data_IF_946599625811
#
_entry.id   IF_946599625811
#
_cell.length_a   1.000
_cell.length_b   1.000
_cell.length_c   1.000
_cell.angle_alpha   90.00
_cell.angle_beta   90.00
_cell.angle_gamma   90.00
#
_symmetry.space_group_name_H-M   'P 1'
#
loop_
_entity.id
_entity.type
_entity.pdbx_description
1 polymer ?
#
# COMPACT_ATOMS: atom_id res chain seq x y z
N UNK A 1 3.69 27.75 24.34
CA UNK A 1 3.15 26.70 25.24
C UNK A 1 2.03 26.54 24.95
N UNK A 2 1.13 27.07 24.96
CA UNK A 2 -0.26 26.56 24.21
C UNK A 2 -0.54 25.53 23.59
N UNK A 3 0.23 25.62 22.34
CA UNK A 3 0.39 24.29 21.61
C UNK A 3 0.57 23.07 22.45
N UNK A 4 1.59 23.05 22.73
CA UNK A 4 1.97 21.68 23.54
C UNK A 4 0.91 20.91 24.32
N UNK A 5 0.33 22.07 25.30
CA UNK A 5 -0.96 21.73 26.15
C UNK A 5 -1.71 21.23 25.22
N UNK A 6 -2.40 21.89 24.55
CA UNK A 6 -3.58 21.36 23.39
C UNK A 6 -3.25 19.95 23.15
N UNK A 7 -1.63 19.67 22.37
CA UNK A 7 -1.78 18.47 22.70
C UNK A 7 -1.00 17.29 23.29
N UNK A 8 -0.99 17.93 24.66
CA UNK A 8 -0.93 16.66 25.69
C UNK A 8 -2.56 16.53 25.89
N UNK A 9 -3.21 17.24 26.05
CA UNK A 9 -4.62 17.38 26.79
C UNK A 9 -5.68 16.45 25.52
N UNK A 10 -5.03 16.05 24.39
CA UNK A 10 -5.33 14.94 23.22
C UNK A 10 -6.00 13.83 23.84
N UNK A 11 -7.26 13.56 24.05
CA UNK A 11 -8.55 12.40 25.00
C UNK A 11 -8.27 11.56 22.94
N UNK A 12 -8.21 10.33 23.45
CA UNK A 12 -8.62 9.12 22.30
C UNK A 12 -9.96 9.08 22.87
N UNK A 13 -11.02 9.33 22.24
CA UNK A 13 -12.14 8.99 22.15
C UNK A 13 -12.58 7.43 22.00
N UNK A 14 -13.36 6.76 22.97
CA UNK A 14 -13.87 5.14 22.52
C UNK A 14 -13.50 5.15 21.22
N UNK A 15 -12.86 4.83 20.83
CA UNK A 15 -12.42 3.71 19.71
C UNK A 15 -12.50 2.47 19.49
N UNK A 16 -13.42 2.05 18.73
CA UNK A 16 -13.25 0.27 18.65
C UNK A 16 -12.14 0.01 17.79
N UNK A 17 -11.09 -0.40 18.57
CA UNK A 17 -10.08 -1.24 17.36
C UNK A 17 -10.22 -2.19 16.79
N UNK A 18 -10.21 -2.67 16.03
CA UNK A 18 -10.08 -3.62 14.45
C UNK A 18 -9.03 -4.10 14.86
N UNK A 19 -8.49 -5.38 15.52
CA UNK A 19 -7.14 -6.02 15.16
C UNK A 19 -6.64 -5.93 13.90
N UNK A 20 -5.11 -5.42 13.71
CA UNK A 20 -4.05 -5.86 12.55
C UNK A 20 -2.94 -6.97 13.16
N UNK A 21 -2.73 -7.19 11.64
CA UNK A 21 -1.95 -8.51 11.67
C UNK A 21 0.10 -7.39 12.25
N UNK A 22 0.06 -6.50 12.24
CA UNK A 22 1.17 -5.62 12.36
C UNK A 22 0.58 -4.80 13.75
N UNK A 23 1.73 -4.72 14.95
CA UNK A 23 1.48 -4.37 15.93
C UNK A 23 2.88 -3.36 16.30
N UNK A 24 2.72 -2.10 16.89
CA UNK A 24 3.69 -1.81 17.41
C UNK A 24 4.45 -2.19 19.14
N UNK A 25 5.07 -3.00 18.68
CA UNK A 25 6.09 -3.59 20.04
C UNK A 25 7.34 -3.06 20.73
N UNK A 26 8.03 -2.17 20.03
CA UNK A 26 8.89 -1.53 20.43
C UNK A 26 9.09 -0.19 20.89
N UNK A 27 9.44 0.45 21.81
CA UNK A 27 9.39 1.65 22.29
C UNK A 27 9.18 2.81 21.82
N UNK A 28 10.61 2.39 20.85
CA UNK A 28 11.34 3.55 19.64
C UNK A 28 10.90 2.97 18.54
N UNK A 29 9.60 3.39 17.53
CA UNK A 29 9.09 3.22 15.99
C UNK A 29 9.12 4.62 15.33
N UNK A 30 9.24 3.57 14.09
CA UNK A 30 9.28 4.67 12.93
C UNK A 30 8.17 3.32 12.08
N UNK A 31 7.04 4.23 11.89
CA UNK A 31 6.17 4.19 11.50
C UNK A 31 5.92 4.52 10.43
N UNK A 32 6.15 3.68 8.57
CA UNK A 32 6.15 4.32 7.35
C UNK A 32 5.02 3.47 7.00
N UNK A 33 4.14 4.11 5.73
CA UNK A 33 2.99 3.22 4.93
C UNK A 33 2.74 4.00 4.15
N UNK A 34 2.35 3.95 2.81
CA UNK A 34 1.37 4.91 1.99
C UNK A 34 -0.02 5.78 3.16
N UNK A 35 -0.42 6.67 2.43
CA UNK A 35 -1.54 7.17 3.15
C UNK A 35 -2.60 6.53 3.31
N UNK A 36 -3.50 6.79 3.86
CA UNK A 36 -4.85 6.01 4.75
C UNK A 36 -5.03 4.43 4.51
N UNK A 37 -3.53 4.27 5.12
CA UNK A 37 -2.81 2.68 5.80
C UNK A 37 -3.75 2.30 6.93
N UNK A 38 -3.68 3.26 7.84
CA UNK A 38 -4.61 3.41 9.30
C UNK A 38 -3.42 3.29 10.07
N UNK A 39 -2.19 3.98 10.05
CA UNK A 39 -0.94 4.13 10.76
C UNK A 39 -1.63 5.10 11.84
N UNK A 40 -2.04 6.19 11.83
CA UNK A 40 -2.90 6.72 13.50
C UNK A 40 -3.50 5.68 13.89
N UNK A 41 -4.50 4.42 13.51
CA UNK A 41 -5.22 3.91 14.05
C UNK A 41 -4.34 3.20 14.92
N UNK A 42 -3.15 2.93 14.60
CA UNK A 42 -2.47 1.45 14.85
C UNK A 42 -1.52 2.23 16.07
N UNK A 43 -0.74 3.86 16.37
CA UNK A 43 -0.60 4.63 17.01
C UNK A 43 -1.53 4.75 18.22
N UNK A 44 -2.64 4.98 17.98
CA UNK A 44 -3.82 4.99 19.21
C UNK A 44 -4.00 3.69 19.64
N UNK A 45 -3.98 2.25 19.57
CA UNK A 45 -3.41 0.96 19.34
C UNK A 45 -2.76 1.05 20.74
N UNK A 46 -1.56 1.28 20.38
CA UNK A 46 -0.79 1.58 20.77
C UNK A 46 -0.69 2.60 22.11
N UNK A 47 -1.34 3.55 22.28
CA UNK A 47 -1.01 4.70 22.97
C UNK A 47 -1.95 4.34 24.02
N UNK A 48 -2.89 3.13 24.00
CA UNK A 48 -4.31 2.77 24.67
C UNK A 48 -3.92 2.15 25.70
N UNK A 49 -2.52 1.82 25.89
CA UNK A 49 -1.81 1.11 26.92
C UNK A 49 -1.67 2.12 27.92
N UNK A 50 -1.60 3.60 27.35
CA UNK A 50 -0.93 4.48 28.68
C UNK A 50 -2.16 5.59 29.04
N UNK A 51 -2.10 5.88 30.11
CA UNK A 51 -2.89 6.90 30.78
C UNK A 51 -3.11 8.33 29.70
N UNK A 52 -3.57 9.09 29.61
CA UNK A 52 -3.28 10.61 28.73
C UNK A 52 -2.54 11.61 29.22
N UNK A 53 -2.15 11.45 30.71
CA UNK A 53 -1.27 12.12 31.23
C UNK A 53 0.42 11.88 30.60
N UNK A 54 0.76 10.64 30.40
CA UNK A 54 2.01 9.92 30.29
C UNK A 54 2.39 10.35 28.67
N UNK A 55 1.59 10.73 27.83
CA UNK A 55 1.71 10.53 26.70
C UNK A 55 1.52 12.05 25.94
N UNK A 56 2.33 12.82 25.24
CA UNK A 56 2.13 13.87 24.45
C UNK A 56 2.13 13.10 22.85
N UNK A 57 0.99 13.79 22.21
CA UNK A 57 0.31 13.35 20.50
C UNK A 57 0.57 14.80 19.73
N UNK A 58 1.98 14.53 18.98
CA UNK A 58 1.87 15.54 17.98
C UNK A 58 1.61 15.39 16.76
N UNK A 59 0.58 15.78 15.43
CA UNK A 59 0.51 15.77 14.62
C UNK A 59 0.92 17.37 13.87
N UNK A 60 1.88 17.09 12.82
CA UNK A 60 2.56 18.03 12.15
C UNK A 60 1.65 17.92 11.01
N UNK A 61 0.71 17.44 10.32
CA UNK A 61 -0.51 17.99 9.46
C UNK A 61 -1.96 18.80 10.02
N UNK A 62 -1.48 18.89 11.57
CA UNK A 62 -2.49 19.67 12.12
C UNK A 62 -2.53 21.34 11.82
N UNK A 63 -2.75 21.70 11.33
CA UNK A 63 -2.65 23.36 10.99
C UNK A 63 -3.07 24.31 12.07
N UNK A 64 -3.37 23.96 12.91
CA UNK A 64 -3.17 24.59 14.19
C UNK A 64 -1.91 24.12 14.99
N UNK A 65 -0.77 23.52 14.73
CA UNK A 65 -0.08 23.06 15.24
C UNK A 65 1.04 24.26 14.86
N UNK A 66 1.75 24.96 15.75
CA UNK A 66 2.83 25.76 15.51
C UNK A 66 3.65 25.09 15.26
N UNK A 67 4.56 24.97 14.10
CA UNK A 67 6.05 23.94 13.86
C UNK A 67 7.29 24.63 14.45
N UNK A 68 7.37 25.69 15.10
CA UNK A 68 8.59 26.63 15.75
C UNK A 68 8.02 26.69 16.86
N UNK A 69 6.77 26.44 17.26
CA UNK A 69 6.42 27.07 18.98
C UNK A 69 6.61 25.43 19.53
N UNK A 70 6.49 24.26 18.81
CA UNK A 70 7.12 22.97 18.72
C UNK A 70 8.40 23.01 19.16
N UNK A 71 9.02 23.07 17.82
CA UNK A 71 10.71 22.63 17.20
C UNK A 71 11.27 23.53 18.62
N UNK A 72 10.60 24.76 19.28
CA UNK A 72 11.73 25.73 20.49
C UNK A 72 11.51 24.84 21.90
N UNK A 73 9.99 24.32 22.03
CA UNK A 73 9.83 23.87 23.58
C UNK A 73 9.48 22.68 23.67
N UNK A 74 9.84 22.00 22.82
CA UNK A 74 9.00 20.17 23.22
C UNK A 74 10.25 19.28 24.21
N UNK A 75 11.33 19.53 24.15
CA UNK A 75 12.14 18.78 25.13
C UNK A 75 12.07 19.33 26.65
N UNK A 76 11.88 20.66 26.71
CA UNK A 76 11.70 21.73 27.81
C UNK A 76 10.01 20.89 28.39
N UNK A 77 9.22 20.50 27.63
CA UNK A 77 8.21 20.12 27.87
C UNK A 77 7.91 18.87 28.64
N UNK A 78 8.66 18.48 27.63
CA UNK A 78 8.44 16.82 27.83
C UNK A 78 9.10 16.37 29.52
N UNK A 79 10.31 17.18 29.49
CA UNK A 79 11.05 16.78 31.02
C UNK A 79 9.81 17.70 31.99
N UNK A 80 9.33 18.86 31.81
CA UNK A 80 8.73 19.32 33.12
C UNK A 80 7.39 18.61 33.47
N UNK A 81 6.69 17.90 32.12
CA UNK A 81 5.67 17.28 32.51
C UNK A 81 5.61 15.57 32.28
N UNK A 82 7.16 15.36 32.75
CA UNK A 82 7.66 13.65 33.29
C UNK A 82 6.76 12.79 32.04
N UNK A 83 6.69 13.12 30.87
CA UNK A 83 6.12 12.34 29.60
C UNK A 83 6.69 11.31 29.15
N UNK A 84 6.28 10.19 28.95
CA UNK A 84 6.75 8.70 28.81
C UNK A 84 6.59 8.43 27.62
N UNK A 85 5.59 8.65 26.67
CA UNK A 85 5.57 8.44 25.86
C UNK A 85 4.85 9.94 24.61
N UNK A 86 6.28 9.95 23.49
CA UNK A 86 6.01 10.52 22.55
C UNK A 86 5.66 10.10 21.21
N UNK A 87 4.68 10.73 20.76
CA UNK A 87 4.39 10.79 18.89
C UNK A 87 4.58 11.75 18.49
N UNK A 88 5.22 11.69 17.20
CA UNK A 88 5.24 12.58 16.55
C UNK A 88 4.77 11.95 14.79
N UNK A 89 3.61 12.73 14.87
CA UNK A 89 3.12 11.91 13.73
C UNK A 89 3.33 12.65 12.20
N UNK A 90 3.27 12.64 11.26
CA UNK A 90 3.34 13.38 10.49
C UNK A 90 4.77 14.10 9.94
N UNK A 91 5.67 13.36 11.05
CA UNK A 91 7.30 14.13 10.90
C UNK A 91 8.14 13.90 9.77
N UNK A 92 8.52 14.81 9.39
CA UNK A 92 10.19 15.17 8.29
C UNK A 92 11.24 15.34 8.73
N UNK A 93 11.61 14.73 9.98
CA UNK A 93 12.88 14.78 10.61
C UNK A 93 13.94 16.17 10.62
N UNK A 94 12.83 17.57 10.51
CA UNK A 94 13.04 18.51 10.22
C UNK A 94 14.15 19.65 11.59
N UNK A 95 14.05 18.64 12.51
CA UNK A 95 14.68 18.54 13.95
C UNK A 95 15.01 17.60 14.55
N UNK A 96 15.85 17.90 15.37
CA UNK A 96 16.40 16.37 16.36
C UNK A 96 15.28 16.02 17.59
N UNK A 97 15.03 15.06 17.47
CA UNK A 97 14.33 13.81 18.35
C UNK A 97 14.63 14.25 19.71
N UNK A 98 13.54 14.51 20.57
CA UNK A 98 14.23 14.89 21.85
C UNK A 98 13.97 13.35 22.40
N UNK A 99 14.63 13.52 23.97
CA UNK A 99 14.87 11.81 24.45
C UNK A 99 13.24 12.18 25.63
N UNK A 100 13.05 10.65 24.77
CA UNK A 100 11.76 9.83 26.13
C UNK A 100 11.86 8.45 25.62
N UNK A 101 11.22 8.19 27.04
CA UNK A 101 11.48 6.66 27.19
C UNK A 101 10.59 6.09 25.88
N UNK A 102 9.69 6.13 25.19
CA UNK A 102 9.12 5.62 24.26
C UNK A 102 8.75 7.12 22.66
N UNK A 103 9.39 6.58 21.88
CA UNK A 103 9.40 7.44 20.57
C UNK A 103 8.42 6.76 19.48
N UNK A 104 7.47 7.55 18.88
CA UNK A 104 6.89 6.68 18.04
C UNK A 104 6.82 7.94 16.85
N UNK A 105 7.20 7.33 15.77
CA UNK A 105 7.39 8.64 14.48
C UNK A 105 6.68 7.88 13.87
N UNK A 106 5.47 8.77 13.14
CA UNK A 106 5.07 8.20 11.93
C UNK A 106 5.45 9.11 10.56
N UNK A 107 6.05 8.66 9.30
CA UNK A 107 6.71 9.41 8.56
C UNK A 107 5.88 8.78 7.03
N UNK A 108 6.34 9.80 6.25
CA UNK A 108 6.53 9.42 4.28
C UNK A 108 7.66 9.07 4.13
N UNK A 109 8.66 9.61 4.80
CA UNK A 109 10.63 9.42 4.39
C UNK A 109 10.73 8.13 4.90
N UNK A 110 11.85 7.86 3.97
CA UNK A 110 12.78 6.96 4.26
C UNK A 110 13.84 6.70 5.47
N UNK A 111 13.56 7.06 6.52
CA UNK A 111 14.68 6.71 7.61
C UNK A 111 14.93 5.98 8.53
N UNK A 112 16.14 5.65 8.59
CA UNK A 112 16.62 4.15 9.65
C UNK A 112 17.54 5.33 10.93
N UNK A 113 16.87 5.17 11.85
CA UNK A 113 17.47 5.96 13.33
C UNK A 113 18.08 4.54 14.28
N UNK A 114 19.40 4.44 14.78
CA UNK A 114 19.85 3.67 15.38
C UNK A 114 18.97 3.66 17.01
N UNK A 115 18.58 2.77 17.13
CA UNK A 115 17.69 1.51 18.19
C UNK A 115 16.31 2.29 18.36
N UNK A 116 15.97 2.76 16.46
CA UNK A 116 14.57 2.47 16.11
C UNK A 116 14.42 1.39 15.44
N UNK A 117 13.15 0.39 16.15
CA UNK A 117 12.39 0.07 14.59
C UNK A 117 11.98 0.68 14.03
N UNK A 118 11.87 0.27 12.86
CA UNK A 118 11.41 0.48 11.48
C UNK A 118 9.54 -0.58 10.87
N UNK A 119 8.64 0.39 10.64
CA UNK A 119 7.33 -0.37 10.65
C UNK A 119 6.66 -0.11 9.59
N UNK A 120 6.75 -0.96 8.22
CA UNK A 120 5.83 -0.36 7.17
C UNK A 120 4.65 -0.80 7.60
N UNK A 121 3.62 -0.07 6.86
CA UNK A 121 2.11 -0.57 6.99
C UNK A 121 1.22 -0.20 6.01
N UNK A 122 0.95 -1.29 5.21
CA UNK A 122 0.01 -1.40 4.12
C UNK A 122 -1.50 -0.84 4.12
N UNK A 123 -2.17 -0.98 3.59
CA UNK A 123 -3.47 -0.97 3.93
C UNK A 123 -3.85 -2.63 3.74
N UNK A 124 -5.17 -2.72 3.97
CA UNK A 124 -5.98 -3.91 4.43
C UNK A 124 -5.24 -5.01 3.42
N UNK A 125 -4.84 -6.41 3.92
CA UNK A 125 -4.86 -7.38 3.13
C UNK A 125 -6.33 -7.90 3.10
N UNK A 126 -6.81 -8.90 2.13
CA UNK A 126 -8.45 -9.29 2.31
C UNK A 126 -8.30 -10.08 3.41
N UNK A 127 -7.51 -10.97 3.85
CA UNK A 127 -7.92 -11.14 5.36
C UNK A 127 -8.29 -10.09 6.62
N UNK A 128 -7.62 -9.28 7.21
CA UNK A 128 -7.50 -8.12 7.42
C UNK A 128 -8.74 -7.14 6.91
N UNK A 129 -9.11 -6.99 5.58
CA UNK A 129 -10.18 -7.09 5.15
C UNK A 129 -11.82 -7.38 5.64
N UNK A 130 -11.98 -8.51 5.73
CA UNK A 130 -12.71 -9.21 6.16
C UNK A 130 -13.25 -9.24 7.82
N UNK A 131 -12.32 -8.72 8.39
CA UNK A 131 -12.23 -8.79 9.56
C UNK A 131 -13.00 -7.30 9.70
N UNK A 132 -12.71 -5.97 9.02
CA UNK A 132 -13.46 -4.91 8.91
C UNK A 132 -14.71 -4.82 8.38
N UNK A 133 -15.11 -5.23 7.67
CA UNK A 133 -15.60 -5.42 6.84
C UNK A 133 -17.25 -6.14 7.57
N UNK A 134 -18.47 -5.12 7.87
CA UNK A 134 -19.16 -5.85 8.75
C UNK A 134 -20.84 -6.19 7.73
N UNK A 135 -20.59 -5.58 6.31
CA UNK A 135 -21.93 -6.28 5.58
C UNK A 135 -22.06 -7.52 4.80
N UNK A 136 -21.48 -7.85 4.51
CA UNK A 136 -21.70 -9.05 3.84
C UNK A 136 -20.99 -10.18 4.35
N UNK A 137 -21.80 -11.22 4.50
CA UNK A 137 -21.63 -12.93 5.24
C UNK A 137 -21.00 -13.57 4.59
N UNK A 138 -20.96 -13.54 2.97
CA UNK A 138 -20.14 -14.47 2.18
C UNK A 138 -18.87 -13.63 1.49
N UNK A 139 -18.08 -14.93 1.42
CA UNK A 139 -16.62 -14.35 1.21
C UNK A 139 -16.69 -13.74 -0.11
N UNK A 140 -17.34 -14.43 -1.10
CA UNK A 140 -17.40 -13.83 -2.68
C UNK A 140 -17.90 -12.48 -2.67
N UNK A 141 -19.38 -12.37 -1.87
CA UNK A 141 -19.32 -11.01 -2.21
C UNK A 141 -18.38 -9.45 -1.58
N UNK A 142 -17.61 -10.11 -0.16
CA UNK A 142 -16.27 -9.28 0.39
C UNK A 142 -15.37 -8.99 -0.95
N UNK A 143 -15.25 -10.26 -1.35
CA UNK A 143 -14.15 -9.86 -2.63
C UNK A 143 -14.24 -9.18 -3.36
N UNK A 144 -15.84 -9.50 -3.90
CA UNK A 144 -16.23 -8.07 -5.19
C UNK A 144 -16.19 -6.88 -4.93
N UNK A 145 -16.55 -6.52 -3.75
CA UNK A 145 -16.81 -5.57 -2.56
C UNK A 145 -15.01 -4.99 -2.57
N UNK A 146 -14.28 -5.72 -2.31
CA UNK A 146 -12.94 -5.35 -2.42
C UNK A 146 -11.99 -5.29 -3.43
N UNK A 147 -12.54 -6.36 -4.49
CA UNK A 147 -11.95 -5.58 -6.06
C UNK A 147 -12.54 -4.33 -6.28
N UNK A 148 -13.66 -4.04 -6.16
CA UNK A 148 -14.27 -2.94 -6.97
C UNK A 148 -13.83 -1.68 -5.98
N UNK A 149 -13.97 -1.61 -4.81
CA UNK A 149 -13.43 -0.44 -3.62
C UNK A 149 -12.72 -0.65 -3.13
N UNK A 150 -11.27 -1.70 -2.96
CA UNK A 150 -10.40 -1.65 -2.56
C UNK A 150 -10.17 -1.91 -1.18
N UNK A 151 -9.04 -1.54 -0.40
CA UNK A 151 -8.32 -2.38 0.71
C UNK A 151 -8.25 -1.13 1.51
N UNK A 152 -8.73 0.03 1.48
CA UNK A 152 -8.58 1.12 2.14
C UNK A 152 -9.63 0.94 3.57
N UNK A 153 -8.88 0.68 4.98
CA UNK A 153 -9.47 1.06 5.99
C UNK A 153 -10.73 1.93 6.36
N UNK A 154 -10.10 3.22 5.79
CA UNK A 154 -11.39 4.52 6.13
C UNK A 154 -13.13 4.06 4.67
N UNK A 155 -12.72 3.36 4.01
CA UNK A 155 -13.84 2.98 2.60
C UNK A 155 -14.48 1.88 2.71
N UNK A 156 -13.91 0.97 3.56
CA UNK A 156 -14.60 -0.73 4.05
C UNK A 156 -16.21 -0.97 3.60
N UNK A 157 -16.58 -0.01 5.21
CA UNK A 157 -17.72 0.36 5.44
C UNK A 157 -18.85 1.70 4.42
N UNK A 158 -17.97 2.51 4.05
CA UNK A 158 -18.64 3.25 3.55
C UNK A 158 -19.91 3.16 2.52
N UNK A 159 -21.07 3.72 2.48
CA UNK A 159 -21.64 3.55 1.42
C UNK A 159 -21.38 3.63 -0.02
N UNK A 160 -21.56 2.60 -0.87
CA UNK A 160 -20.77 2.64 -2.28
C UNK A 160 -20.87 4.22 -2.64
N UNK A 161 -21.84 4.87 -2.83
CA UNK A 161 -21.97 6.24 -3.50
C UNK A 161 -21.13 7.25 -2.97
N UNK A 162 -20.29 7.23 -1.55
CA UNK A 162 -19.75 7.61 -1.07
C UNK A 162 -18.11 6.78 -1.69
N UNK A 163 -17.89 5.97 -1.87
CA UNK A 163 -16.55 5.43 -2.07
C UNK A 163 -16.06 5.85 -3.10
N UNK A 164 -16.18 5.93 -4.53
CA UNK A 164 -15.29 6.60 -4.89
C UNK A 164 -14.87 8.24 -5.14
N UNK A 165 -15.82 9.10 -4.51
CA UNK A 165 -15.77 10.41 -3.73
C UNK A 165 -14.42 10.46 -2.96
N UNK A 166 -14.50 9.26 -2.16
CA UNK A 166 -13.19 9.51 -0.87
C UNK A 166 -11.75 8.96 -1.30
N UNK A 167 -11.99 7.78 -2.47
CA UNK A 167 -11.02 7.84 -3.01
C UNK A 167 -10.10 9.21 -3.80
N UNK A 168 -11.51 9.66 -4.26
CA UNK A 168 -10.73 10.66 -4.96
C UNK A 168 -10.01 12.11 -4.38
N UNK A 169 -10.47 11.84 -3.06
CA UNK A 169 -9.92 12.96 -1.96
C UNK A 169 -8.71 12.70 -1.72
N UNK A 170 -8.72 11.44 -1.51
CA UNK A 170 -7.49 10.47 -1.05
C UNK A 170 -6.35 11.10 -2.42
N UNK A 171 -6.69 10.83 -3.88
CA UNK A 171 -5.96 11.10 -4.51
C UNK A 171 -5.56 12.59 -4.65
N UNK A 172 -6.50 13.73 -4.61
CA UNK A 172 -6.30 14.85 -4.20
C UNK A 172 -5.10 15.30 -3.36
N UNK A 173 -4.85 14.45 -2.12
CA UNK A 173 -4.06 14.84 -1.43
C UNK A 173 -2.93 14.48 -1.53
N UNK A 174 -2.00 13.77 -2.66
CA UNK A 174 -1.46 13.02 -3.19
C UNK A 174 -0.42 13.92 -4.36
N UNK A 175 -1.96 15.22 -5.20
CA UNK A 175 -1.68 15.71 -5.86
C UNK A 175 -1.84 17.34 -5.79
N UNK A 176 -0.71 17.92 -5.85
CA UNK A 176 -0.26 19.51 -5.09
C UNK A 176 -0.81 20.38 -5.94
N UNK A 177 -0.60 19.87 -7.32
CA UNK A 177 -1.13 20.76 -8.21
C UNK A 177 -2.03 19.56 -9.59
N UNK A 178 -2.54 20.42 -10.25
CA UNK A 178 -3.03 19.52 -11.96
C UNK A 178 -2.36 18.98 -13.14
N UNK A 179 -1.04 19.20 -12.82
CA UNK A 179 0.53 18.29 -13.88
C UNK A 179 0.34 17.31 -12.99
N UNK A 180 0.67 17.19 -11.16
CA UNK A 180 0.53 15.82 -10.37
C UNK A 180 -0.41 15.26 -10.61
N UNK A 181 -1.50 16.09 -10.66
CA UNK A 181 -2.90 14.60 -11.18
C UNK A 181 -2.78 14.35 -11.91
N UNK A 182 -2.62 14.69 -13.18
CA UNK A 182 -2.57 13.98 -14.60
C UNK A 182 -1.28 12.99 -15.04
N UNK A 183 -0.10 13.08 -13.95
CA UNK A 183 0.77 12.14 -13.93
C UNK A 183 0.51 10.80 -13.45
N UNK A 184 -0.62 11.35 -12.55
CA UNK A 184 -0.89 10.44 -11.44
C UNK A 184 -2.03 9.36 -12.09
N UNK A 185 -2.45 9.88 -12.97
CA UNK A 185 -3.97 9.20 -13.52
C UNK A 185 -3.30 8.56 -14.72
N UNK A 186 -2.28 8.82 -15.59
CA UNK A 186 -1.60 7.83 -16.71
C UNK A 186 -0.82 7.06 -15.96
N UNK A 187 -0.58 6.34 -14.82
CA UNK A 187 0.27 6.33 -13.94
C UNK A 187 -0.76 4.62 -13.77
N UNK A 188 -1.85 5.10 -12.79
CA UNK A 188 -2.68 4.34 -12.80
C UNK A 188 -3.52 3.67 -14.43
N UNK A 189 -3.51 4.35 -15.08
CA UNK A 189 -4.51 3.97 -16.47
C UNK A 189 -3.67 2.78 -16.93
N UNK A 190 -2.36 2.74 -16.59
CA UNK A 190 -1.19 1.76 -17.33
C UNK A 190 -0.55 1.01 -16.03
N UNK A 191 -1.59 0.68 -15.08
CA UNK A 191 -1.37 -0.91 -13.80
C UNK A 191 -1.35 -1.81 -15.05
N UNK A 192 -0.15 -3.22 -14.23
CA UNK A 192 -0.25 -4.16 -14.92
C UNK A 192 0.50 -3.94 -16.24
N UNK A 193 0.94 -3.19 -17.04
CA UNK A 193 1.00 -2.92 -18.47
C UNK A 193 2.80 -2.84 -18.41
N UNK A 194 3.65 -3.12 -19.31
CA UNK A 194 4.78 -3.26 -19.68
C UNK A 194 5.10 -1.54 -20.51
N UNK A 195 4.63 -0.71 -20.02
CA UNK A 195 5.31 0.35 -20.53
C UNK A 195 6.70 1.34 -19.57
N UNK A 196 7.64 1.72 -20.55
CA UNK A 196 8.79 2.26 -20.09
C UNK A 196 8.20 3.87 -19.67
N UNK A 197 8.81 4.67 -18.36
CA UNK A 197 8.40 6.15 -18.24
C UNK A 197 8.46 6.90 -19.16
N UNK A 198 9.50 6.81 -20.52
CA UNK A 198 9.49 7.69 -21.95
C UNK A 198 8.64 7.51 -22.52
N UNK A 199 7.79 6.28 -22.83
CA UNK A 199 6.78 5.90 -23.21
C UNK A 199 5.48 6.62 -22.40
N UNK A 200 5.12 6.41 -21.22
CA UNK A 200 4.25 7.50 -20.36
C UNK A 200 4.11 8.68 -20.66
N UNK A 201 5.56 9.21 -19.96
CA UNK A 201 5.92 10.33 -20.69
C UNK A 201 5.49 10.94 -22.21
N UNK A 202 5.87 10.48 -23.08
CA UNK A 202 5.77 10.74 -24.29
C UNK A 202 4.00 11.18 -25.20
N UNK A 203 3.62 10.43 -24.25
CA UNK A 203 2.14 10.07 -24.73
C UNK A 203 1.55 11.36 -23.72
N UNK A 204 1.60 11.36 -22.07
CA UNK A 204 1.25 12.62 -21.37
C UNK A 204 1.13 13.89 -22.04
N UNK A 205 2.90 14.01 -22.66
CA UNK A 205 3.19 15.35 -23.38
C UNK A 205 2.18 15.72 -24.73
N UNK A 206 1.49 14.70 -25.31
CA UNK A 206 0.30 15.10 -26.33
C UNK A 206 -0.78 16.00 -25.71
N UNK A 207 -1.38 15.68 -24.49
CA UNK A 207 -2.24 16.33 -23.21
C UNK A 207 -1.83 17.67 -22.92
N UNK A 208 -0.35 17.50 -22.41
CA UNK A 208 -0.09 18.77 -21.64
C UNK A 208 1.26 18.96 -21.97
N UNK A 209 1.35 20.47 -21.43
CA UNK A 209 2.89 21.18 -21.50
C UNK A 209 3.72 20.91 -20.36
N UNK A 210 4.80 19.76 -20.84
CA UNK A 210 5.22 18.90 -19.07
C UNK A 210 6.71 18.53 -19.66
N UNK A 211 7.87 18.96 -18.96
CA UNK A 211 9.13 18.54 -18.74
C UNK A 211 9.80 16.94 -18.83
N UNK A 212 10.25 16.55 -19.41
CA UNK A 212 10.62 15.28 -19.19
C UNK A 212 11.32 14.66 -17.42
N UNK A 213 12.00 15.76 -16.79
CA UNK A 213 12.36 16.34 -15.52
C UNK A 213 11.54 16.41 -14.67
N UNK A 214 10.42 17.02 -14.73
CA UNK A 214 9.41 17.32 -14.40
C UNK A 214 8.63 15.62 -13.89
N UNK A 215 8.39 15.30 -15.20
CA UNK A 215 7.56 14.34 -15.08
C UNK A 215 8.53 12.55 -14.18
N UNK A 216 9.53 12.62 -14.08
CA UNK A 216 10.57 11.28 -13.97
C UNK A 216 10.49 11.97 -12.46
N UNK A 217 10.65 13.17 -12.05
CA UNK A 217 10.74 13.41 -10.28
C UNK A 217 9.35 13.22 -9.46
N UNK A 218 8.40 13.13 -10.18
CA UNK A 218 7.26 13.15 -9.94
C UNK A 218 6.93 11.59 -9.58
N UNK A 219 6.94 11.10 -10.84
CA UNK A 219 7.30 9.26 -10.63
C UNK A 219 8.30 8.71 -9.48
N UNK A 220 8.97 9.51 -9.40
CA UNK A 220 10.47 9.11 -8.06
C UNK A 220 9.51 9.60 -7.24
N UNK A 221 8.61 10.56 -6.60
CA UNK A 221 7.98 10.74 -5.47
C UNK A 221 6.98 10.28 -5.09
N UNK A 222 6.44 9.76 -6.22
CA UNK A 222 5.27 8.54 -6.11
C UNK A 222 5.74 6.99 -5.52
N UNK A 223 6.87 6.68 -6.32
CA UNK A 223 7.64 5.60 -5.94
C UNK A 223 8.41 5.29 -4.38
N UNK A 224 8.53 6.58 -4.23
CA UNK A 224 8.73 7.08 -2.94
C UNK A 224 8.05 6.75 -1.72
N UNK A 225 7.24 7.77 -1.67
CA UNK A 225 6.00 7.40 -1.15
C UNK A 225 4.76 6.33 -0.94
N UNK A 226 5.51 5.31 -1.84
CA UNK A 226 4.32 3.95 -2.04
C UNK A 226 3.46 3.79 -2.17
N UNK A 227 3.19 5.11 -3.28
CA UNK A 227 1.59 5.44 -4.16
C UNK A 227 1.79 4.92 -5.30
N UNK A 228 2.71 4.27 -6.08
CA UNK A 228 2.85 3.38 -7.40
C UNK A 228 4.19 2.82 -7.20
N UNK A 229 3.97 1.42 -7.45
CA UNK A 229 4.94 0.31 -7.61
C UNK A 229 5.72 0.06 -9.18
N UNK A 230 7.13 0.18 -8.85
CA UNK A 230 7.36 -0.31 -10.36
C UNK A 230 8.38 -1.52 -10.12
N UNK A 231 7.62 -2.80 -10.81
CA UNK A 231 7.98 -4.32 -10.88
C UNK A 231 9.42 -4.38 -12.05
N UNK A 232 10.17 -4.78 -11.42
CA UNK A 232 11.35 -4.98 -12.30
C UNK A 232 10.96 -6.47 -13.20
N UNK A 233 11.64 -6.44 -14.11
CA UNK A 233 11.85 -7.99 -14.93
C UNK A 233 13.02 -8.72 -14.18
N UNK A 234 12.85 -10.24 -13.53
CA UNK A 234 13.56 -10.62 -13.16
C UNK A 234 15.36 -10.96 -13.96
N UNK A 235 16.60 -10.44 -13.12
CA UNK A 235 17.70 -10.48 -13.86
C UNK A 235 17.97 -9.59 -15.29
N UNK A 236 17.14 -8.33 -15.66
CA UNK A 236 16.16 -7.52 -16.52
C UNK A 236 16.40 -5.91 -15.88
N UNK A 237 17.32 -5.05 -15.25
CA UNK A 237 17.15 -3.94 -15.06
C UNK A 237 17.00 -2.91 -15.95
N UNK A 238 16.89 -3.26 -17.01
CA UNK A 238 17.23 -2.43 -18.25
C UNK A 238 15.50 -2.76 -19.20
N UNK A 239 15.17 -3.47 -18.56
CA UNK A 239 13.73 -3.83 -19.30
C UNK A 239 12.40 -2.91 -18.97
N UNK A 240 11.58 -2.62 -19.00
CA UNK A 240 10.64 -1.91 -19.10
C UNK A 240 10.07 -2.40 -17.83
N UNK A 241 9.48 -1.61 -16.41
CA UNK A 241 8.86 -2.02 -15.06
C UNK A 241 7.61 -2.27 -15.90
N UNK A 242 6.91 -3.43 -14.59
CA UNK A 242 5.36 -3.14 -14.88
C UNK A 242 4.62 -2.05 -13.52
N UNK A 243 3.86 -1.62 -13.43
CA UNK A 243 3.28 -0.53 -12.60
C UNK A 243 2.21 -0.80 -11.84
N UNK A 244 2.28 -1.00 -10.55
CA UNK A 244 0.99 -1.34 -9.66
C UNK A 244 0.95 -0.18 -8.41
N UNK A 245 -0.17 -0.56 -7.91
CA UNK A 245 -0.60 0.82 -7.10
C UNK A 245 -0.94 0.07 -5.63
N UNK A 246 -1.10 0.57 -4.67
CA UNK A 246 -1.18 0.04 -2.90
C UNK A 246 -2.38 -0.48 -3.15
N UNK A 247 -3.59 0.48 -3.57
CA UNK A 247 -4.84 0.11 -4.12
C UNK A 247 -5.82 0.21 -5.10
N UNK A 248 -6.05 -0.76 -5.61
CA UNK A 248 -6.50 -0.71 -6.83
C UNK A 248 -8.04 -0.75 -7.51
N UNK A 249 -8.52 -0.13 -6.38
CA UNK A 249 -9.55 0.51 -7.02
C UNK A 249 -9.14 2.42 -7.48
N UNK A 250 -7.71 3.23 -6.91
CA UNK A 250 -7.89 4.03 -7.37
C UNK A 250 -8.14 3.94 -8.89
N UNK A 251 -8.22 2.76 -9.84
CA UNK A 251 -7.76 2.76 -11.54
C UNK A 251 -9.71 3.54 -11.39
N UNK A 252 -10.51 2.37 -11.11
CA UNK A 252 -11.73 2.57 -10.82
C UNK A 252 -12.19 4.43 -10.55
N UNK A 253 -11.72 4.80 -9.60
CA UNK A 253 -12.22 6.43 -9.24
C UNK A 253 -11.11 7.42 -10.24
N UNK A 254 -10.80 6.92 -10.98
CA UNK A 254 -10.34 8.09 -12.05
C UNK A 254 -10.99 7.93 -13.40
N UNK A 255 -11.35 6.63 -13.90
CA UNK A 255 -11.45 6.30 -15.25
C UNK A 255 -13.00 5.42 -15.24
N UNK A 256 -13.82 5.45 -16.11
CA UNK A 256 -14.83 4.92 -16.51
C UNK A 256 -14.89 3.21 -17.21
N UNK A 257 -13.50 3.46 -18.06
CA UNK A 257 -12.46 2.44 -18.44
C UNK A 257 -12.63 1.17 -17.70
N UNK A 258 -13.42 0.26 -18.11
CA UNK A 258 -12.66 -1.16 -17.45
C UNK A 258 -11.57 -1.91 -17.37
N UNK A 259 -10.98 -2.28 -16.74
CA UNK A 259 -9.43 -3.32 -16.50
C UNK A 259 -9.29 -4.47 -15.83
N UNK A 260 -10.36 -5.03 -15.80
CA UNK A 260 -10.82 -6.13 -14.82
C UNK A 260 -9.26 -7.15 -14.39
N UNK A 261 -8.61 -7.38 -15.55
CA UNK A 261 -7.31 -8.28 -15.67
C UNK A 261 -6.00 -7.65 -14.69
N UNK A 262 -6.22 -6.59 -15.24
CA UNK A 262 -5.48 -5.49 -14.27
C UNK A 262 -5.53 -5.31 -13.06
N UNK A 263 -6.75 -5.13 -12.87
CA UNK A 263 -7.41 -4.89 -11.39
C UNK A 263 -7.32 -5.95 -10.71
N UNK A 264 -7.65 -7.42 -11.03
CA UNK A 264 -6.86 -8.61 -10.28
C UNK A 264 -5.79 -8.98 -10.08
N UNK A 265 -4.91 -8.37 -11.27
CA UNK A 265 -3.37 -8.29 -10.93
C UNK A 265 -2.95 -7.73 -9.67
N UNK A 266 -2.99 -6.43 -9.81
CA UNK A 266 -3.01 -4.95 -8.52
C UNK A 266 -3.08 -5.40 -7.38
N UNK A 267 -4.19 -6.35 -7.19
CA UNK A 267 -4.97 -6.84 -5.58
C UNK A 267 -4.03 -7.93 -5.42
N UNK A 268 -3.41 -8.77 -6.56
CA UNK A 268 -2.84 -9.89 -6.15
C UNK A 268 -1.39 -9.30 -6.08
N UNK A 269 -0.80 -7.96 -6.25
CA UNK A 269 -0.03 -7.51 -6.02
C UNK A 269 0.05 -6.67 -4.32
N UNK A 270 -1.23 -6.81 -4.12
CA UNK A 270 -1.26 -6.26 -2.46
C UNK A 270 -0.93 -7.17 -1.93
N UNK A 271 -1.40 -8.09 -1.87
CA UNK A 271 -1.04 -9.49 -0.91
C UNK A 271 0.20 -9.54 -0.65
N UNK A 272 0.60 -9.46 -2.24
CA UNK A 272 2.35 -9.92 -1.81
C UNK A 272 3.38 -9.19 -1.34
N UNK A 273 2.79 -7.89 -1.42
CA UNK A 273 3.63 -6.66 -0.98
C UNK A 273 3.63 -6.79 0.13
N UNK A 274 2.65 -7.35 1.30
CA UNK A 274 2.45 -7.25 2.38
C UNK A 274 3.31 -8.07 3.09
N UNK A 275 3.79 -9.39 2.29
CA UNK A 275 4.76 -10.23 3.07
C UNK A 275 6.32 -9.68 2.71
N UNK A 276 6.47 -8.87 2.28
CA UNK A 276 7.56 -8.05 2.39
C UNK A 276 8.47 -9.40 1.59
N UNK A 277 8.31 -9.16 -0.08
CA UNK A 277 9.15 -10.44 -0.59
C UNK A 277 9.39 -9.74 -1.39
N UNK A 278 10.63 -10.34 -1.99
CA UNK A 278 11.38 -9.64 -3.22
C UNK A 278 10.19 -10.26 -4.74
N UNK A 279 9.80 -9.17 -5.76
CA UNK A 279 8.77 -9.31 -6.48
C UNK A 279 9.36 -9.05 -7.78
N UNK A 280 9.61 -9.90 -8.83
CA UNK A 280 9.78 -9.71 -10.13
C UNK A 280 8.70 -10.17 -11.01
N UNK A 281 8.83 -9.38 -12.47
CA UNK A 281 7.94 -10.43 -13.47
C UNK A 281 8.90 -11.22 -14.09
N UNK A 282 8.02 -12.13 -14.60
CA UNK A 282 8.62 -12.34 -16.28
C UNK A 282 8.29 -12.69 -17.43
N UNK A 283 8.48 -13.05 -18.29
CA UNK A 283 7.44 -13.05 -19.86
C UNK A 283 6.47 -14.23 -19.46
N UNK A 284 5.30 -13.96 -19.72
CA UNK A 284 3.84 -14.36 -19.61
C UNK A 284 3.56 -15.15 -17.66
N UNK A 285 4.67 -14.56 -17.22
CA UNK A 285 4.51 -14.55 -15.42
C UNK A 285 4.44 -13.29 -14.90
N UNK A 286 3.12 -13.05 -14.20
CA UNK A 286 2.83 -11.65 -13.50
C UNK A 286 3.36 -11.63 -12.64
N UNK A 287 3.67 -12.54 -11.62
CA UNK A 287 4.64 -12.38 -10.92
C UNK A 287 5.75 -13.69 -10.34
N UNK A 288 6.86 -13.65 -10.37
CA UNK A 288 7.95 -13.85 -9.94
C UNK A 288 8.25 -14.13 -8.32
N UNK A 289 8.21 -15.24 -7.53
CA UNK A 289 9.02 -14.80 -6.06
C UNK A 289 10.19 -16.45 -6.26
N UNK A 290 11.44 -15.40 -6.23
CA UNK A 290 12.42 -16.43 -6.39
C UNK A 290 12.98 -16.64 -5.13
N UNK A 291 12.75 -16.87 -4.06
CA UNK A 291 12.93 -17.25 -3.00
C UNK A 291 12.65 -18.48 -2.58
N UNK A 292 11.07 -18.67 -3.00
CA UNK A 292 9.99 -19.34 -2.38
C UNK A 292 9.97 -20.53 -4.03
N UNK A 293 10.58 -20.10 -4.97
CA UNK A 293 10.47 -20.71 -6.62
C UNK A 293 8.87 -20.68 -6.81
N UNK A 294 8.36 -19.84 -6.61
CA UNK A 294 6.62 -19.68 -7.28
C UNK A 294 6.68 -18.74 -8.41
N UNK A 295 5.71 -18.93 -9.54
CA UNK A 295 5.26 -18.36 -10.36
C UNK A 295 3.66 -18.04 -10.21
N UNK A 296 3.29 -16.30 -10.42
CA UNK A 296 1.69 -16.05 -10.00
C UNK A 296 1.27 -15.95 -11.35
N UNK A 297 0.40 -16.09 -12.29
CA UNK A 297 -0.52 -15.48 -13.21
C UNK A 297 -1.98 -15.20 -12.67
N UNK A 298 -2.27 -13.94 -13.13
CA UNK A 298 -3.61 -13.31 -12.56
C UNK A 298 -4.46 -13.93 -13.83
N UNK A 299 -5.61 -14.97 -14.13
CA UNK A 299 -6.37 -15.08 -15.24
C UNK A 299 -7.26 -15.06 -14.83
N UNK A 300 -8.41 -14.29 -14.77
CA UNK A 300 -9.62 -13.82 -14.52
C UNK A 300 -10.59 -15.43 -14.79
N UNK A 301 -10.20 -15.12 -15.96
CA UNK A 301 -11.43 -16.67 -16.45
C UNK A 301 -10.22 -17.27 -17.09
N UNK A 302 -9.69 -18.30 -16.31
CA UNK A 302 -8.91 -19.18 -16.81
C UNK A 302 -9.98 -20.72 -17.10
N UNK A 303 -9.49 -21.44 -18.23
CA UNK A 303 -10.18 -22.40 -19.01
C UNK A 303 -8.90 -23.43 -19.15
N UNK A 304 -8.52 -24.73 -18.45
CA UNK A 304 -7.81 -25.39 -19.24
C UNK A 304 -7.92 -26.09 -20.65
N UNK A 305 -8.87 -26.14 -21.14
CA UNK A 305 -8.86 -26.73 -22.34
C UNK A 305 -8.70 -25.49 -23.75
N UNK A 306 -9.22 -24.42 -23.12
CA UNK A 306 -9.30 -23.26 -24.30
C UNK A 306 -7.84 -22.45 -24.09
N UNK A 307 -7.07 -22.60 -22.81
CA UNK A 307 -6.16 -21.48 -22.61
C UNK A 307 -4.55 -22.41 -23.13
N UNK A 308 -4.85 -23.28 -23.83
CA UNK A 308 -3.56 -24.76 -23.52
C UNK A 308 -2.59 -24.00 -24.11
N UNK A 309 -2.69 -22.82 -24.98
CA UNK A 309 -1.22 -21.98 -25.62
C UNK A 309 -1.13 -21.12 -24.39
N UNK A 310 -1.58 -20.82 -24.10
CA UNK A 310 -0.71 -19.99 -22.85
C UNK A 310 -0.23 -20.25 -21.83
N UNK A 311 -1.01 -21.14 -21.16
CA UNK A 311 -0.37 -22.59 -20.37
C UNK A 311 0.91 -22.95 -21.04
N UNK A 312 1.10 -23.45 -22.12
CA UNK A 312 2.52 -23.80 -22.36
C UNK A 312 3.58 -22.78 -21.83
N UNK A 313 3.07 -21.28 -22.70
CA UNK A 313 3.87 -20.74 -22.86
C UNK A 313 4.23 -20.16 -21.12
N UNK A 314 3.38 -19.96 -20.08
CA UNK A 314 3.78 -20.03 -19.05
C UNK A 314 4.67 -21.10 -18.64
N UNK A 315 4.40 -22.29 -18.56
CA UNK A 315 5.26 -23.48 -18.42
C UNK A 315 6.97 -23.45 -18.64
N UNK A 316 6.77 -22.74 -19.59
CA UNK A 316 7.88 -22.78 -20.77
C UNK A 316 8.74 -21.78 -19.76
N UNK A 317 8.13 -20.73 -19.46
CA UNK A 317 8.81 -19.54 -18.85
C UNK A 317 9.27 -20.19 -17.41
N UNK A 318 7.98 -20.98 -16.91
CA UNK A 318 8.26 -21.59 -15.37
C UNK A 318 10.03 -22.68 -15.47
N UNK A 319 9.26 -23.11 -16.55
CA UNK A 319 10.84 -24.50 -16.76
C UNK A 319 12.38 -23.26 -17.01
N UNK A 320 11.98 -22.44 -17.67
CA UNK A 320 13.59 -21.97 -17.80
C UNK A 320 13.89 -20.69 -16.27
N UNK A 321 13.51 -20.86 -15.80
CA UNK A 321 14.15 -20.51 -14.26
C UNK A 321 13.40 -21.27 -13.16
N UNK A 322 13.40 -22.81 -13.57
CA UNK A 322 13.48 -23.98 -12.38
C UNK A 322 12.26 -23.64 -11.48
N UNK A 323 11.09 -22.84 -11.52
CA UNK A 323 10.25 -22.45 -10.51
C UNK A 323 9.13 -24.14 -10.52
N UNK A 324 9.36 -24.33 -9.51
CA UNK A 324 8.49 -25.48 -8.74
C UNK A 324 6.50 -25.56 -9.20
N UNK A 325 6.15 -24.45 -8.38
CA UNK A 325 5.01 -24.00 -8.26
C UNK A 325 4.24 -22.54 -9.05
N UNK A 326 3.35 -23.09 -9.89
CA UNK A 326 2.34 -21.87 -10.07
C UNK A 326 1.26 -21.99 -10.02
N UNK A 327 0.72 -20.44 -9.48
CA UNK A 327 -0.32 -20.06 -8.86
C UNK A 327 -0.93 -19.40 -10.25
N UNK A 328 -2.59 -19.60 -10.62
CA UNK A 328 -3.21 -19.10 -11.24
C UNK A 328 -4.53 -18.55 -10.22
N UNK A 329 -4.77 -17.35 -10.88
CA UNK A 329 -5.45 -16.74 -9.49
C UNK A 329 -6.39 -16.15 -10.58
N UNK A 330 -7.85 -16.73 -9.71
CA UNK A 330 -8.77 -16.55 -11.11
C UNK A 330 -9.57 -16.12 -9.99
N UNK A 331 -10.97 -15.86 -10.62
CA UNK A 331 -12.35 -14.83 -9.93
C UNK A 331 -12.94 -15.98 -9.32
N UNK A 332 -12.99 -16.94 -9.23
CA UNK A 332 -14.12 -18.04 -8.85
C UNK A 332 -13.76 -20.03 -9.53
N UNK A 333 -12.41 -20.12 -10.30
CA UNK A 333 -12.51 -21.03 -10.63
C UNK A 333 -11.60 -21.76 -9.42
N UNK A 334 -11.68 -23.04 -9.11
CA UNK A 334 -10.60 -23.83 -9.07
C UNK A 334 -10.05 -25.17 -9.63
N UNK A 335 -9.33 -25.66 -10.07
CA UNK A 335 -8.44 -26.69 -10.32
C UNK A 335 -7.15 -27.07 -9.99
N UNK A 336 -6.39 -28.41 -9.54
CA UNK A 336 -4.88 -28.56 -9.82
C UNK A 336 -4.81 -29.29 -10.55
N UNK A 337 -3.37 -29.15 -11.62
CA UNK A 337 -2.92 -29.54 -12.84
C UNK A 337 -1.85 -30.05 -12.48
N UNK A 338 -1.30 -31.37 -12.93
CA UNK A 338 -0.10 -31.92 -12.69
C UNK A 338 0.29 -31.88 -14.22
N UNK A 339 1.85 -31.08 -14.26
CA UNK A 339 2.30 -31.36 -15.46
C UNK A 339 3.78 -31.79 -14.76
N UNK A 340 4.42 -33.01 -15.74
CA UNK A 340 6.07 -32.72 -15.43
C UNK A 340 6.21 -33.03 -14.09
N UNK A 341 7.07 -31.63 -13.50
CA UNK A 341 7.83 -31.50 -12.19
C UNK A 341 7.12 -29.95 -11.68
N UNK A 342 6.00 -29.51 -12.56
CA UNK A 342 5.76 -28.38 -11.62
C UNK A 342 3.89 -28.96 -11.22
N UNK A 343 3.60 -28.20 -10.13
CA UNK A 343 2.78 -28.24 -9.82
C UNK A 343 1.64 -26.96 -10.11
N UNK A 344 0.78 -26.94 -10.34
CA UNK A 344 -0.49 -26.12 -10.80
C UNK A 344 -1.61 -25.72 -10.27
N UNK A 345 -1.60 -25.09 -9.63
CA UNK A 345 -2.63 -24.66 -8.75
C UNK A 345 -3.73 -23.54 -9.52
N UNK A 346 -5.01 -24.03 -10.02
CA UNK A 346 -5.92 -23.02 -10.32
C UNK A 346 -6.25 -22.80 -9.21
N UNK A 347 -6.76 -21.26 -8.66
CA UNK A 347 -7.63 -21.22 -7.29
C UNK A 347 -8.11 -19.42 -7.78
N UNK A 348 -9.93 -19.71 -7.04
CA UNK A 348 -9.97 -17.86 -7.04
C UNK A 348 -9.00 -17.36 -5.87
N UNK A 349 -9.14 -16.06 -6.01
CA UNK A 349 -8.22 -14.85 -4.73
C UNK A 349 -8.48 -14.99 -3.91
N UNK A 350 -9.53 -14.80 -3.85
CA UNK A 350 -10.08 -15.50 -2.28
C UNK A 350 -9.58 -16.68 -1.56
N UNK A 351 -9.42 -17.89 -2.11
CA UNK A 351 -9.21 -18.43 -1.88
C UNK A 351 -7.50 -18.39 -0.90
N UNK A 352 -6.68 -18.30 -2.40
CA UNK A 352 -5.18 -18.02 -2.08
C UNK A 352 -4.82 -16.93 -1.78
N UNK A 353 -5.16 -15.97 -1.21
CA UNK A 353 -5.33 -14.68 -0.14
C UNK A 353 -5.30 -15.15 1.02
N UNK A 354 -6.11 -16.28 1.82
CA UNK A 354 -6.40 -16.93 2.78
C UNK A 354 -5.83 -18.20 3.25
N UNK A 355 -4.85 -18.62 2.13
CA UNK A 355 -3.86 -20.16 2.29
C UNK A 355 -2.71 -19.67 3.05
#
# INVERSE_FOLDING_TARGET
>A
MNTLEYCHEFELSKINFIERKIRITHPKTILSGPMGSGKTFLIFDYLSNFDTKDYLYIDFKDIRNSYEVIKENLEEYIFRNNIKVLVLENFDFSFKIPYCDSVIISTYEKKELKGYKNLFLSPLDFEEYLLHENKNQNITQSFNTFLKHGNLPQTVNLSEYKVYYHLQQVLKLFTQDETSEMILKILFENIDEKKSLNQLFLNLKQDIKISKDKFYTKCKEYEDKKIIYFIKKYNQDKAPKKIYSYNSAFLDAITHKKKFKNELTNIVFQELINKKQEIFYLDYIDFYLPKENIAICSIPFFNSMLMSSQLKKIIKSANEHDIKEIYIITVSNNETIKKENIEINVLPFYEWALS
#
